data_IF_459283860875
#
_entry.id   IF_459283860875
#
_cell.length_a   1.000
_cell.length_b   1.000
_cell.length_c   1.000
_cell.angle_alpha   90.00
_cell.angle_beta   90.00
_cell.angle_gamma   90.00
#
_symmetry.space_group_name_H-M   'P 1'
#
loop_
_entity.id
_entity.type
_entity.pdbx_description
1 polymer ?
#
# COMPACT_ATOMS: atom_id res chain seq x y z
N UNK A 1 11.67 -28.57 -3.52
CA UNK A 1 11.13 -27.83 -4.19
C UNK A 1 11.40 -26.67 -4.14
N UNK A 2 12.24 -26.04 -2.79
CA UNK A 2 12.81 -24.80 -2.68
C UNK A 2 13.65 -23.60 -3.74
N UNK A 3 14.40 -24.90 -4.50
CA UNK A 3 15.88 -24.56 -5.51
C UNK A 3 14.73 -23.60 -7.02
N UNK A 4 14.08 -24.76 -7.25
CA UNK A 4 13.65 -24.47 -8.65
C UNK A 4 12.76 -23.14 -8.25
N UNK A 5 11.94 -22.81 -7.50
CA UNK A 5 11.20 -21.78 -7.06
C UNK A 5 11.95 -20.06 -7.25
N UNK A 6 13.03 -20.32 -6.25
CA UNK A 6 14.60 -19.54 -6.33
C UNK A 6 14.80 -18.86 -7.62
N UNK A 7 14.71 -19.99 -8.37
CA UNK A 7 15.60 -19.60 -9.72
C UNK A 7 14.50 -19.14 -10.67
N UNK A 8 13.41 -18.94 -10.17
CA UNK A 8 12.35 -18.66 -11.12
C UNK A 8 11.77 -17.02 -10.60
N UNK A 9 12.40 -16.87 -9.43
CA UNK A 9 12.04 -15.38 -8.86
C UNK A 9 13.41 -14.62 -9.41
N UNK A 10 14.30 -15.47 -9.30
CA UNK A 10 15.31 -14.24 -10.09
C UNK A 10 15.43 -14.12 -11.35
N UNK A 11 14.86 -15.05 -12.48
CA UNK A 11 15.05 -14.36 -13.59
C UNK A 11 13.68 -14.14 -14.09
N UNK A 12 12.44 -13.54 -13.11
CA UNK A 12 11.65 -12.65 -12.99
C UNK A 12 12.05 -11.62 -12.79
N UNK A 13 12.92 -11.25 -11.98
CA UNK A 13 13.39 -9.88 -11.42
C UNK A 13 14.38 -9.69 -12.47
N UNK A 14 15.01 -10.19 -13.45
CA UNK A 14 16.33 -9.61 -14.29
C UNK A 14 15.78 -9.67 -15.45
N UNK A 15 14.15 -10.58 -16.10
CA UNK A 15 13.32 -10.05 -17.01
C UNK A 15 12.67 -8.28 -17.19
N UNK A 16 12.48 -8.16 -15.55
CA UNK A 16 11.52 -6.79 -15.29
C UNK A 16 12.59 -5.61 -15.62
N UNK A 17 14.20 -5.64 -14.79
CA UNK A 17 14.92 -4.83 -14.70
C UNK A 17 15.24 -4.81 -15.97
N UNK A 18 15.48 -5.30 -17.07
CA UNK A 18 15.85 -5.03 -18.85
C UNK A 18 14.59 -4.75 -19.45
N UNK A 19 13.84 -3.55 -19.28
CA UNK A 19 13.22 -3.03 -19.79
C UNK A 19 12.96 -1.43 -19.36
N UNK A 20 12.91 -0.59 -20.12
CA UNK A 20 12.97 1.06 -19.97
C UNK A 20 11.27 1.71 -19.22
N UNK A 21 11.64 2.02 -17.86
CA UNK A 21 10.61 2.30 -17.18
C UNK A 21 10.25 4.36 -17.46
N UNK A 22 9.29 4.43 -17.17
CA UNK A 22 9.04 5.33 -18.20
C UNK A 22 9.00 6.61 -16.97
N UNK A 23 9.38 7.61 -17.33
CA UNK A 23 9.54 8.95 -16.56
C UNK A 23 10.88 9.74 -16.31
N UNK A 24 12.15 8.80 -15.28
CA UNK A 24 13.36 8.09 -15.35
C UNK A 24 13.91 7.18 -15.31
N UNK A 25 14.68 6.81 -16.16
CA UNK A 25 15.37 5.80 -16.21
C UNK A 25 16.01 5.01 -14.86
N UNK A 26 15.22 4.13 -14.32
CA UNK A 26 15.48 3.51 -13.10
C UNK A 26 16.37 2.48 -13.52
N UNK A 27 17.67 2.54 -13.20
CA UNK A 27 19.03 1.79 -13.33
C UNK A 27 18.86 0.75 -13.23
N UNK A 28 18.67 -0.71 -14.08
CA UNK A 28 18.53 -2.58 -13.60
C UNK A 28 19.12 -2.85 -12.62
N UNK A 29 20.29 -2.23 -12.36
CA UNK A 29 21.49 -2.65 -11.82
C UNK A 29 20.73 -2.00 -10.15
N UNK A 30 20.10 -0.91 -9.87
CA UNK A 30 19.75 -0.18 -8.41
C UNK A 30 18.22 -0.98 -8.47
N UNK A 31 17.73 -1.59 -9.36
CA UNK A 31 16.49 -2.26 -8.88
C UNK A 31 16.70 -3.58 -8.63
N UNK A 32 17.25 -4.16 -9.18
CA UNK A 32 17.81 -5.62 -8.80
C UNK A 32 18.73 -5.65 -7.40
N UNK A 33 19.14 -4.49 -6.93
CA UNK A 33 20.00 -4.21 -5.81
C UNK A 33 18.76 -4.18 -4.82
N UNK A 34 18.05 -3.31 -4.71
CA UNK A 34 16.62 -2.66 -3.65
C UNK A 34 15.66 -3.74 -3.84
N UNK A 35 15.44 -4.90 -4.50
CA UNK A 35 15.07 -6.00 -4.58
C UNK A 35 15.86 -7.09 -3.65
N UNK A 36 17.11 -7.22 -3.72
CA UNK A 36 17.95 -7.68 -2.87
C UNK A 36 17.30 -7.73 -1.25
N UNK A 37 17.84 -6.11 -1.62
CA UNK A 37 18.25 -5.75 0.07
C UNK A 37 16.54 -6.43 0.68
N UNK A 38 14.92 -5.39 -0.31
CA UNK A 38 13.75 -5.67 0.32
C UNK A 38 13.57 -7.45 0.92
N UNK A 39 13.80 -8.60 -0.08
CA UNK A 39 13.94 -9.54 0.03
C UNK A 39 14.37 -10.23 1.36
N UNK A 40 15.79 -9.61 1.77
CA UNK A 40 16.86 -10.08 3.09
C UNK A 40 16.04 -9.22 4.04
N UNK A 41 15.41 -8.18 3.94
CA UNK A 41 14.93 -7.61 5.33
C UNK A 41 12.99 -8.27 5.56
N UNK A 42 12.80 -8.56 4.48
CA UNK A 42 11.41 -9.23 4.70
C UNK A 42 11.24 -10.49 4.85
N UNK A 43 12.22 -11.62 4.13
CA UNK A 43 12.44 -12.78 4.91
C UNK A 43 13.71 -13.60 5.06
N UNK A 44 14.46 -12.58 5.74
CA UNK A 44 16.01 -13.40 5.96
C UNK A 44 17.03 -14.05 4.73
N UNK A 45 17.00 -13.62 3.71
CA UNK A 45 17.39 -14.36 2.56
C UNK A 45 18.71 -13.69 2.48
N UNK A 46 19.57 -14.58 1.84
CA UNK A 46 20.93 -14.38 1.67
C UNK A 46 21.24 -13.33 0.51
N UNK A 47 22.06 -11.90 1.09
CA UNK A 47 21.85 -11.68 -0.07
C UNK A 47 23.15 -12.13 -1.15
N UNK A 48 22.92 -12.65 -2.15
CA UNK A 48 23.73 -13.18 -3.25
C UNK A 48 23.64 -12.91 -4.71
N UNK A 49 25.29 -12.50 -5.17
CA UNK A 49 25.53 -11.81 -6.18
C UNK A 49 24.86 -10.04 -6.61
N UNK A 50 25.53 -9.55 -5.27
CA UNK A 50 25.52 -8.73 -4.90
C UNK A 50 26.42 -7.65 -6.17
N UNK A 51 26.39 -6.54 -6.95
CA UNK A 51 27.02 -5.98 -7.52
C UNK A 51 27.40 -4.38 -6.50
N UNK A 52 28.73 -4.06 -6.96
CA UNK A 52 28.68 -2.75 -5.99
C UNK A 52 28.91 -1.52 -6.68
N UNK A 53 27.19 -0.67 -6.21
CA UNK A 53 27.01 0.46 -6.80
C UNK A 53 27.86 1.94 -6.40
N UNK A 54 27.54 2.62 -7.03
CA UNK A 54 28.46 3.55 -7.43
C UNK A 54 27.13 4.40 -6.05
N UNK A 55 27.69 5.49 -5.83
CA UNK A 55 27.26 6.84 -5.33
C UNK A 55 25.97 7.07 -5.63
N UNK A 56 25.88 7.22 -7.25
CA UNK A 56 24.63 7.75 -7.33
C UNK A 56 23.57 6.68 -7.41
N UNK A 57 24.08 5.43 -7.58
CA UNK A 57 23.36 4.63 -7.52
C UNK A 57 22.42 4.13 -6.23
N UNK A 58 23.31 4.44 -4.68
CA UNK A 58 23.08 3.97 -3.48
C UNK A 58 22.27 5.59 -3.32
N UNK A 59 22.14 6.34 -3.72
CA UNK A 59 21.32 7.54 -3.90
C UNK A 59 19.81 7.88 -4.89
N UNK A 60 20.05 6.47 -5.61
CA UNK A 60 19.17 6.10 -6.17
C UNK A 60 18.05 5.51 -5.69
N UNK A 61 18.74 3.88 -4.99
CA UNK A 61 18.28 3.13 -4.07
C UNK A 61 17.31 4.07 -3.06
N UNK A 62 18.01 4.81 -2.46
CA UNK A 62 17.42 5.37 -0.96
C UNK A 62 15.92 6.70 -1.52
N UNK A 63 16.72 6.84 -2.39
CA UNK A 63 15.21 7.77 -3.00
C UNK A 63 14.06 6.84 -3.41
N UNK A 64 14.48 5.67 -3.89
CA UNK A 64 13.02 4.52 -4.64
C UNK A 64 12.52 4.12 -3.46
N UNK A 65 13.66 3.79 -1.97
CA UNK A 65 13.13 3.63 -0.84
C UNK A 65 12.33 4.44 0.03
N UNK A 66 12.58 5.58 -0.22
CA UNK A 66 11.97 7.33 0.39
C UNK A 66 10.45 7.00 -0.29
N UNK A 67 10.53 6.81 -1.43
CA UNK A 67 9.65 7.01 -2.72
C UNK A 67 8.57 6.13 -2.07
N UNK A 68 8.76 4.73 -1.53
CA UNK A 68 8.12 3.93 -1.04
C UNK A 68 7.52 3.84 0.32
N UNK A 69 8.08 4.25 0.82
CA UNK A 69 8.13 4.05 2.12
C UNK A 69 8.65 3.27 2.76
N UNK A 70 10.14 2.87 2.90
CA UNK A 70 10.50 1.67 3.09
C UNK A 70 12.12 1.95 3.29
N UNK A 71 12.38 3.23 3.37
CA UNK A 71 13.46 3.59 4.33
C UNK A 71 14.26 2.63 5.10
N UNK A 72 12.81 2.59 5.92
CA UNK A 72 13.33 2.05 7.61
C UNK A 72 13.97 0.14 7.30
N UNK A 73 12.38 -0.22 6.84
CA UNK A 73 12.50 -1.40 6.29
C UNK A 73 14.04 -2.44 5.51
N UNK A 74 14.45 -1.20 4.43
CA UNK A 74 15.68 -1.77 3.80
C UNK A 74 16.92 -1.64 4.00
N UNK A 75 17.08 -0.80 5.88
CA UNK A 75 18.12 -0.92 6.04
C UNK A 75 18.61 -1.87 6.99
N UNK A 76 17.36 -2.40 7.61
CA UNK A 76 17.86 -4.08 8.12
C UNK A 76 18.82 -4.87 7.29
N UNK A 77 18.41 -4.58 6.12
CA UNK A 77 19.33 -5.65 5.06
C UNK A 77 21.15 -4.77 4.67
N UNK A 78 21.32 -3.81 5.76
CA UNK A 78 22.55 -2.84 5.98
C UNK A 78 23.78 -4.01 6.22
N UNK A 79 23.50 -4.81 6.84
CA UNK A 79 24.39 -5.78 7.71
C UNK A 79 24.57 -6.70 6.83
N UNK A 80 23.80 -7.10 6.03
CA UNK A 80 23.84 -8.17 5.54
C UNK A 80 24.46 -8.14 3.85
N UNK A 81 25.14 -6.73 3.77
CA UNK A 81 26.04 -6.81 2.43
C UNK A 81 26.89 -7.48 2.43
N UNK A 82 27.35 -7.71 1.26
CA UNK A 82 28.96 -8.19 1.28
C UNK A 82 29.90 -7.28 1.43
N UNK A 83 31.26 -7.60 2.03
CA UNK A 83 32.73 -6.70 2.45
C UNK A 83 32.84 -5.73 1.49
N UNK A 84 33.15 -4.47 1.47
CA UNK A 84 33.56 -3.27 0.54
C UNK A 84 32.01 -3.08 -0.53
N UNK A 85 31.14 -3.14 0.65
CA UNK A 85 29.80 -3.10 -0.32
C UNK A 85 29.09 -1.94 0.12
N UNK A 86 29.67 -1.79 0.95
CA UNK A 86 28.74 -0.09 2.27
C UNK A 86 28.13 0.74 1.39
N UNK A 87 26.95 1.66 1.95
CA UNK A 87 26.66 2.66 0.92
C UNK A 87 27.99 3.86 1.32
N UNK A 88 28.46 4.71 0.57
CA UNK A 88 29.00 5.90 1.12
C UNK A 88 28.61 6.86 2.30
N UNK A 89 29.42 7.15 3.11
CA UNK A 89 28.65 7.80 4.30
C UNK A 89 27.63 9.14 3.82
N UNK A 90 28.05 9.81 2.60
CA UNK A 90 27.01 10.88 2.78
C UNK A 90 26.08 10.57 2.07
N UNK A 91 25.80 9.02 1.63
CA UNK A 91 24.05 8.71 1.61
C UNK A 91 23.82 7.82 2.63
N UNK A 92 24.54 7.35 3.83
CA UNK A 92 24.28 6.12 4.45
C UNK A 92 23.65 7.03 5.57
N UNK A 93 24.90 8.30 6.40
CA UNK A 93 24.38 9.51 6.70
C UNK A 93 23.04 9.64 7.20
N UNK A 94 22.52 10.39 6.62
CA UNK A 94 21.24 11.15 5.54
C UNK A 94 20.46 9.92 5.73
N UNK A 95 20.18 8.82 5.92
CA UNK A 95 19.26 7.54 5.64
C UNK A 95 19.43 7.10 6.95
N UNK A 96 20.20 7.31 7.55
CA UNK A 96 20.00 6.50 8.78
C UNK A 96 19.08 7.83 10.03
N UNK A 97 19.53 8.96 9.25
CA UNK A 97 18.64 9.73 10.42
C UNK A 97 16.83 9.61 9.92
N UNK A 98 17.02 9.38 8.44
CA UNK A 98 15.45 8.75 8.29
C UNK A 98 15.03 7.36 8.88
N UNK A 99 15.69 6.83 8.85
CA UNK A 99 15.46 5.17 9.86
C UNK A 99 14.87 5.82 11.26
N UNK A 100 16.28 6.86 11.92
CA UNK A 100 15.59 6.91 13.44
C UNK A 100 14.54 8.05 13.58
N UNK A 101 14.10 9.01 12.73
CA UNK A 101 12.65 9.48 12.41
C UNK A 101 11.67 8.80 12.73
N UNK A 102 11.37 7.24 11.85
CA UNK A 102 10.69 6.17 11.34
C UNK A 102 10.88 5.46 12.97
N UNK A 103 11.85 5.50 13.37
CA UNK A 103 11.38 4.69 15.58
C UNK A 103 10.96 5.83 15.83
N UNK A 104 11.47 6.90 15.88
CA UNK A 104 10.87 8.05 16.55
C UNK A 104 8.91 7.73 16.43
N UNK A 105 8.82 8.15 15.20
CA UNK A 105 7.19 7.98 14.74
C UNK A 105 6.45 7.26 15.33
N UNK A 106 7.63 5.68 15.20
CA UNK A 106 6.94 4.65 15.78
C UNK A 106 6.27 4.13 17.20
N UNK A 107 6.97 4.96 18.14
CA UNK A 107 6.90 5.40 19.30
C UNK A 107 5.73 6.47 19.53
N UNK A 108 5.66 7.46 19.03
CA UNK A 108 4.88 8.02 19.36
C UNK A 108 3.62 7.28 19.20
N UNK A 109 3.40 6.69 17.59
CA UNK A 109 1.98 5.90 17.54
C UNK A 109 1.69 4.82 18.24
N UNK A 110 2.88 4.45 18.94
CA UNK A 110 2.51 3.45 19.83
C UNK A 110 2.00 4.03 21.36
N UNK A 111 2.46 5.08 21.74
CA UNK A 111 2.35 5.34 23.18
C UNK A 111 0.49 6.11 22.84
N UNK A 112 0.18 6.92 21.32
CA UNK A 112 -1.17 7.32 21.40
C UNK A 112 -2.21 6.15 21.53
N UNK A 113 -1.68 4.98 20.85
CA UNK A 113 -2.63 4.08 19.92
C UNK A 113 -2.72 3.12 21.58
N UNK A 114 -1.73 2.90 22.29
CA UNK A 114 -1.84 2.30 23.92
C UNK A 114 -2.47 3.08 24.86
N UNK A 115 -2.60 4.52 24.87
CA UNK A 115 -3.50 5.48 25.51
C UNK A 115 -4.91 5.59 25.00
N UNK A 116 -5.02 5.32 23.87
CA UNK A 116 -6.46 5.12 23.26
C UNK A 116 -7.20 4.34 23.51
N UNK A 117 -6.11 2.95 23.43
CA UNK A 117 -6.76 1.76 23.63
C UNK A 117 -7.11 1.75 24.90
N UNK A 118 -6.84 2.36 26.15
CA UNK A 118 -7.21 1.93 27.23
C UNK A 118 -8.20 3.38 27.81
N UNK A 119 -8.45 4.02 26.90
CA UNK A 119 -9.33 4.70 26.93
C UNK A 119 -10.90 3.68 26.50
N UNK A 120 -10.25 3.34 25.64
CA UNK A 120 -12.05 2.49 24.67
C UNK A 120 -12.51 1.26 25.76
N UNK A 121 -11.17 0.33 26.06
CA UNK A 121 -11.37 -0.40 27.56
C UNK A 121 -12.29 0.19 28.62
N UNK A 122 -11.82 0.71 29.30
CA UNK A 122 -12.70 1.07 30.47
C UNK A 122 -14.22 1.84 29.91
N UNK A 123 -14.47 2.06 29.03
CA UNK A 123 -15.62 2.53 28.25
C UNK A 123 -16.46 1.27 27.48
N UNK A 124 -15.29 -0.06 27.82
CA UNK A 124 -16.48 -1.29 27.29
C UNK A 124 -16.65 -1.14 25.21
N UNK A 125 -15.69 -0.42 24.72
CA UNK A 125 -15.90 -0.02 23.05
C UNK A 125 -15.27 -1.14 22.51
N UNK A 126 -15.97 -1.36 21.88
CA UNK A 126 -15.12 -2.66 20.78
C UNK A 126 -14.81 -1.95 19.54
N UNK A 127 -13.19 -1.75 19.60
CA UNK A 127 -12.13 -1.03 19.21
C UNK A 127 -11.59 -1.87 18.20
N UNK A 128 -11.32 -1.90 17.19
CA UNK A 128 -9.95 -3.08 16.21
C UNK A 128 -9.48 -1.47 15.24
N UNK A 129 -8.18 -2.17 15.47
CA UNK A 129 -6.56 -1.22 15.20
C UNK A 129 -6.72 -1.68 14.14
N UNK A 130 -7.04 -0.87 12.82
CA UNK A 130 -7.33 -1.67 11.38
C UNK A 130 -5.41 -1.85 10.37
N UNK A 131 -5.06 -0.96 10.56
CA UNK A 131 -3.85 -0.67 10.54
C UNK A 131 -3.19 -0.04 10.46
N UNK A 132 -1.44 0.11 10.09
CA UNK A 132 -0.58 1.31 11.00
C UNK A 132 0.51 0.12 11.77
N UNK A 133 0.22 0.68 13.10
CA UNK A 133 1.16 -0.50 14.46
C UNK A 133 0.71 -2.23 13.81
N UNK A 134 -0.73 -2.55 13.96
CA UNK A 134 -1.34 -3.91 13.50
C UNK A 134 0.15 -4.01 12.46
N UNK A 135 -0.23 -3.47 11.32
CA UNK A 135 0.69 -4.29 10.20
C UNK A 135 2.33 -3.93 10.56
N UNK A 136 2.69 -3.16 11.53
CA UNK A 136 4.20 -3.01 11.49
C UNK A 136 4.43 -4.42 12.74
N UNK A 137 3.56 -4.53 13.67
CA UNK A 137 3.81 -5.77 14.45
C UNK A 137 3.97 -7.17 13.65
N UNK A 138 4.32 -7.10 12.17
CA UNK A 138 4.18 -8.83 11.35
C UNK A 138 5.85 -8.62 11.31
N UNK A 139 6.42 -7.20 11.21
CA UNK A 139 7.91 -6.96 10.84
C UNK A 139 8.62 -7.50 11.79
N UNK A 140 9.59 -8.17 11.19
CA UNK A 140 10.90 -8.89 12.45
C UNK A 140 11.45 -7.35 12.56
N UNK A 141 11.48 -6.05 12.77
CA UNK A 141 11.78 -5.01 13.07
C UNK A 141 10.69 -3.93 13.26
N UNK A 142 9.40 -3.72 14.07
CA UNK A 142 8.35 -3.03 13.44
C UNK A 142 8.75 -1.78 13.48
N UNK A 143 9.36 -1.34 13.60
CA UNK A 143 10.08 0.52 14.02
C UNK A 143 10.80 0.81 13.04
N UNK A 144 10.82 0.23 12.15
CA UNK A 144 11.20 0.44 10.81
C UNK A 144 10.16 0.34 9.69
N UNK A 145 8.68 -0.06 10.08
CA UNK A 145 7.67 0.23 9.36
C UNK A 145 7.43 1.47 9.73
N UNK A 146 7.37 2.34 8.32
CA UNK A 146 6.83 3.60 8.43
C UNK A 146 5.53 3.50 8.80
N UNK A 147 4.92 4.15 9.64
CA UNK A 147 3.56 4.38 10.10
C UNK A 147 3.20 5.58 9.76
N UNK A 148 1.66 5.88 9.08
CA UNK A 148 1.10 6.91 8.84
C UNK A 148 0.22 6.92 9.88
N UNK A 149 -1.10 7.19 9.59
CA UNK A 149 -2.57 7.70 10.36
C UNK A 149 -2.55 6.49 11.04
N UNK A 150 -3.36 6.29 12.40
CA UNK A 150 -4.10 5.50 13.14
C UNK A 150 -5.37 5.35 12.90
N UNK A 151 -5.66 4.37 12.22
CA UNK A 151 -6.89 3.58 11.84
C UNK A 151 -7.71 3.11 12.98
N UNK A 152 -9.28 3.47 13.83
CA UNK A 152 -9.74 2.47 14.61
C UNK A 152 -11.08 2.24 13.64
N UNK A 153 -11.21 1.34 13.98
CA UNK A 153 -12.83 0.96 13.66
C UNK A 153 -13.51 0.21 15.00
N UNK A 154 -14.81 0.76 15.22
CA UNK A 154 -15.35 0.00 16.08
C UNK A 154 -16.70 -1.05 15.80
N UNK A 155 -16.59 -1.54 16.26
CA UNK A 155 -17.95 -2.88 16.30
C UNK A 155 -19.60 -2.31 16.23
N UNK A 156 -19.58 -1.70 16.42
CA UNK A 156 -21.03 -0.72 16.42
C UNK A 156 -21.09 1.04 16.14
N UNK A 157 -22.40 1.12 15.54
CA UNK A 157 -22.49 2.79 15.12
C UNK A 157 -22.30 4.11 16.82
N UNK A 158 -22.90 2.89 18.29
CA UNK A 158 -23.29 3.58 19.28
C UNK A 158 -21.32 3.65 19.69
N UNK A 159 -20.68 2.53 19.76
CA UNK A 159 -19.31 2.76 20.30
C UNK A 159 -18.56 3.83 19.02
N UNK A 160 -18.46 3.95 17.89
CA UNK A 160 -18.42 4.79 16.96
C UNK A 160 -18.49 6.59 17.65
N UNK A 161 -19.68 6.36 17.83
CA UNK A 161 -20.57 7.67 18.37
C UNK A 161 -19.52 8.14 19.30
N UNK A 162 -19.55 7.61 20.57
CA UNK A 162 -18.96 7.35 22.05
C UNK A 162 -17.46 7.92 21.91
N UNK A 163 -16.56 7.14 20.73
CA UNK A 163 -15.47 7.16 20.58
C UNK A 163 -15.07 8.75 20.31
N UNK A 164 -15.95 9.14 19.17
CA UNK A 164 -15.65 10.58 18.78
C UNK A 164 -16.25 11.69 19.57
N UNK A 165 -17.34 11.20 20.84
CA UNK A 165 -17.61 12.30 21.65
C UNK A 165 -16.33 12.31 22.71
N UNK A 166 -15.70 11.04 22.96
CA UNK A 166 -14.33 11.00 23.70
C UNK A 166 -13.17 12.08 22.90
N UNK A 167 -13.13 12.27 22.09
CA UNK A 167 -12.01 12.85 21.12
C UNK A 167 -12.47 14.16 21.07
N UNK A 168 -13.55 14.34 21.08
CA UNK A 168 -14.26 15.76 20.95
C UNK A 168 -14.20 16.43 22.35
N UNK A 169 -14.55 15.61 23.72
CA UNK A 169 -14.44 15.75 25.15
C UNK A 169 -12.93 16.20 25.44
N UNK A 170 -12.11 15.85 24.83
CA UNK A 170 -10.47 15.66 24.89
C UNK A 170 -9.93 16.98 23.77
N UNK A 171 -10.47 18.08 23.34
CA UNK A 171 -10.60 19.11 22.38
C UNK A 171 -10.00 18.87 21.52
N UNK A 172 -9.67 17.50 20.75
CA UNK A 172 -9.93 17.34 19.04
C UNK A 172 -11.01 17.57 18.74
N UNK A 173 -10.32 18.83 17.58
CA UNK A 173 -10.96 19.33 16.46
C UNK A 173 -11.76 18.10 15.31
N UNK A 174 -12.57 17.54 15.50
CA UNK A 174 -13.30 16.40 14.71
C UNK A 174 -13.98 17.00 12.81
N UNK A 175 -13.33 16.56 11.91
CA UNK A 175 -13.76 16.59 10.78
C UNK A 175 -13.97 15.44 10.00
N UNK A 176 -15.11 15.45 9.04
CA UNK A 176 -16.15 14.22 8.55
C UNK A 176 -15.89 14.49 7.31
N UNK A 177 -14.94 13.05 6.52
CA UNK A 177 -14.96 13.19 4.96
C UNK A 177 -16.27 12.72 4.08
N UNK A 178 -15.48 12.02 2.97
CA UNK A 178 -17.04 12.56 1.92
C UNK A 178 -17.83 10.85 2.23
N UNK A 179 -17.20 9.74 3.19
CA UNK A 179 -16.99 8.31 2.96
C UNK A 179 -18.06 8.12 4.62
N UNK A 180 -17.78 9.34 5.11
CA UNK A 180 -18.51 9.73 6.64
C UNK A 180 -17.91 8.99 7.71
N UNK A 181 -16.36 8.82 7.95
CA UNK A 181 -15.00 8.80 8.62
C UNK A 181 -14.90 9.84 9.14
N UNK A 182 -14.59 10.01 10.45
CA UNK A 182 -14.13 11.16 11.05
C UNK A 182 -12.65 11.16 11.47
N UNK A 183 -11.87 12.52 11.50
CA UNK A 183 -10.54 12.17 11.76
C UNK A 183 -9.91 13.46 12.34
N UNK A 184 -9.02 13.27 12.96
CA UNK A 184 -8.67 14.42 13.88
C UNK A 184 -7.03 14.41 13.85
N UNK A 185 -6.52 15.37 14.54
CA UNK A 185 -5.19 15.34 14.69
C UNK A 185 -4.54 15.31 16.35
N UNK A 186 -3.95 14.03 16.67
CA UNK A 186 -3.13 14.53 18.39
C UNK A 186 -2.06 14.03 18.25
N UNK A 187 -0.96 14.84 18.69
CA UNK A 187 0.32 15.39 18.91
C UNK A 187 0.45 15.32 17.48
N UNK A 188 0.19 15.83 16.61
CA UNK A 188 0.77 15.66 15.13
C UNK A 188 0.45 14.35 14.56
N UNK A 189 -0.28 13.37 15.11
CA UNK A 189 -0.40 12.19 14.36
C UNK A 189 -1.76 11.93 14.02
N UNK A 190 -1.92 12.03 12.12
CA UNK A 190 -3.82 11.64 11.97
C UNK A 190 -4.43 10.37 12.74
N UNK A 191 -5.78 10.51 13.05
CA UNK A 191 -6.28 9.65 13.83
C UNK A 191 -7.68 9.40 13.29
N UNK A 192 -8.09 8.23 12.89
CA UNK A 192 -9.36 8.31 12.02
C UNK A 192 -9.89 7.30 12.70
N UNK A 193 -11.43 7.79 12.87
CA UNK A 193 -12.64 6.46 13.04
C UNK A 193 -13.18 6.30 12.16
N UNK A 194 -13.22 4.60 11.40
CA UNK A 194 -13.73 4.28 10.54
C UNK A 194 -15.22 3.76 10.84
N UNK A 195 -15.73 4.00 10.09
CA UNK A 195 -17.38 3.38 10.33
C UNK A 195 -17.56 2.10 9.39
N UNK A 196 -16.11 1.19 8.84
CA UNK A 196 -16.09 0.13 8.35
C UNK A 196 -15.00 -0.29 8.51
N UNK A 197 -14.62 -1.65 8.46
CA UNK A 197 -13.32 -2.11 8.89
C UNK A 197 -12.46 -2.32 6.93
N UNK A 198 -13.41 -2.00 5.86
CA UNK A 198 -12.56 -2.57 5.16
C UNK A 198 -13.37 -1.31 4.05
N UNK A 199 -12.37 -1.10 2.64
CA UNK A 199 -12.43 -0.69 1.40
C UNK A 199 -13.16 -0.72 0.63
N UNK A 200 -14.60 -1.84 0.84
CA UNK A 200 -14.74 -2.48 -0.47
C UNK A 200 -15.69 -1.26 -1.42
N UNK A 201 -16.12 -1.45 -2.30
CA UNK A 201 -17.39 -0.21 -2.67
C UNK A 201 -18.44 -0.49 -3.84
N UNK A 202 -18.09 -1.74 -4.30
CA UNK A 202 -19.11 -2.62 -4.95
C UNK A 202 -20.31 -3.54 -3.79
N UNK A 203 -21.37 -3.05 -4.28
CA UNK A 203 -22.49 -3.71 -3.35
C UNK A 203 -21.73 -5.31 -3.16
N UNK A 204 -21.84 -6.22 -4.33
CA UNK A 204 -21.11 -6.99 -4.15
C UNK A 204 -20.13 -7.67 -3.50
N UNK A 205 -19.26 -6.75 -3.63
CA UNK A 205 -18.18 -7.45 -2.45
C UNK A 205 -18.67 -6.70 -1.06
N UNK A 206 -19.24 -6.08 -1.01
CA UNK A 206 -19.63 -5.25 0.75
C UNK A 206 -20.77 -6.69 1.03
N UNK A 207 -21.51 -6.88 0.46
CA UNK A 207 -22.45 -8.03 0.82
C UNK A 207 -21.36 -9.11 1.79
N UNK A 208 -20.75 -9.60 0.76
CA UNK A 208 -19.72 -10.84 1.23
C UNK A 208 -18.86 -10.45 2.50
N UNK A 209 -18.01 -9.28 1.85
CA UNK A 209 -16.91 -8.64 2.96
C UNK A 209 -17.47 -8.57 4.61
N UNK A 210 -18.75 -7.48 4.18
CA UNK A 210 -19.26 -6.94 5.94
C UNK A 210 -20.02 -7.96 6.83
N UNK A 211 -20.04 -9.67 5.99
CA UNK A 211 -20.47 -10.91 6.60
C UNK A 211 -19.70 -11.33 7.64
N UNK A 212 -18.20 -11.21 7.35
CA UNK A 212 -17.17 -11.39 7.78
C UNK A 212 -16.46 -10.74 9.42
N UNK A 213 -16.22 -11.57 10.57
CA UNK A 213 -15.86 -10.96 11.66
C UNK A 213 -14.82 -10.60 11.02
N UNK A 214 -14.35 -9.11 11.38
CA UNK A 214 -13.02 -8.15 11.35
C UNK A 214 -11.82 -8.79 11.51
N UNK A 215 -11.66 -9.19 13.03
CA UNK A 215 -10.47 -10.23 13.44
C UNK A 215 -10.23 -11.56 12.59
N UNK A 216 -10.77 -12.07 11.90
CA UNK A 216 -10.68 -13.24 11.17
C UNK A 216 -8.96 -13.41 10.15
N UNK A 217 -8.51 -14.13 10.44
CA UNK A 217 -7.51 -13.78 9.20
C UNK A 217 -7.68 -13.80 7.63
N UNK A 218 -9.12 -14.09 7.17
CA UNK A 218 -9.18 -14.18 6.16
C UNK A 218 -9.89 -12.71 5.62
N UNK A 219 -10.33 -12.15 7.02
CA UNK A 219 -10.86 -10.71 6.47
C UNK A 219 -9.88 -9.78 6.69
N UNK A 220 -8.71 -9.92 7.58
CA UNK A 220 -7.61 -9.20 7.80
C UNK A 220 -7.15 -9.48 6.38
N UNK A 221 -6.48 -10.16 5.30
CA UNK A 221 -6.17 -10.50 4.53
C UNK A 221 -7.05 -9.43 2.94
N UNK A 222 -8.28 -9.93 3.34
CA UNK A 222 -9.07 -9.26 2.36
C UNK A 222 -8.99 -7.84 2.50
N UNK A 223 -9.55 -7.04 3.57
CA UNK A 223 -8.84 -5.81 3.74
C UNK A 223 -7.99 -5.03 3.48
N UNK A 224 -6.97 -5.71 3.63
CA UNK A 224 -5.13 -5.25 3.02
C UNK A 224 -5.40 -5.52 1.41
N UNK A 225 -6.11 -6.40 0.71
CA UNK A 225 -6.51 -6.61 -0.82
C UNK A 225 -6.89 -5.69 -1.00
N UNK A 226 -8.38 -5.28 -0.61
CA UNK A 226 -9.61 -4.35 -0.92
C UNK A 226 -8.70 -2.41 -0.62
N UNK A 227 -8.04 -2.76 0.09
CA UNK A 227 -7.75 -1.37 0.35
C UNK A 227 -6.42 -1.31 -0.85
N UNK A 228 -5.42 -2.33 -1.18
CA UNK A 228 -4.68 -1.89 -1.96
C UNK A 228 -5.35 -1.63 -3.31
N UNK A 229 -6.25 -2.56 -3.87
CA UNK A 229 -7.37 -2.17 -5.01
C UNK A 229 -7.93 -0.85 -4.67
N UNK A 230 -8.26 0.02 -3.59
CA UNK A 230 -8.79 1.37 -3.82
C UNK A 230 -7.92 2.40 -4.03
N UNK A 231 -6.13 1.91 -3.20
CA UNK A 231 -5.12 2.95 -3.57
C UNK A 231 -4.81 2.83 -5.12
N UNK A 232 -4.71 1.96 -5.52
CA UNK A 232 -4.19 1.71 -6.97
C UNK A 232 -5.49 2.02 -8.09
N UNK A 233 -6.83 2.40 -8.00
CA UNK A 233 -7.33 3.10 -8.62
C UNK A 233 -7.66 4.67 -8.58
N UNK A 234 -7.20 5.05 -7.35
CA UNK A 234 -7.01 6.34 -7.23
C UNK A 234 -5.98 6.89 -7.26
N UNK A 235 -4.61 6.60 -6.51
CA UNK A 235 -3.61 7.46 -5.69
C UNK A 235 -2.57 7.09 -5.96
N UNK A 236 -2.52 5.33 -6.52
CA UNK A 236 -1.44 5.14 -7.05
C UNK A 236 -0.62 4.05 -5.62
N UNK A 237 -0.26 3.08 -6.03
CA UNK A 237 0.38 2.06 -4.91
C UNK A 237 1.61 2.06 -4.56
N UNK A 238 1.71 2.32 -3.39
CA UNK A 238 3.75 1.93 -2.42
C UNK A 238 3.92 0.35 -2.42
N UNK A 239 4.95 0.26 -2.51
CA UNK A 239 5.36 -1.25 -2.16
C UNK A 239 5.12 -1.42 -0.85
N UNK A 240 5.38 -0.58 -0.08
CA UNK A 240 5.05 -0.97 1.40
C UNK A 240 3.61 -2.00 1.64
N UNK A 241 2.49 -1.08 0.88
CA UNK A 241 1.43 -1.38 1.14
C UNK A 241 1.38 -3.09 0.35
N UNK A 242 2.07 -3.31 -0.33
CA UNK A 242 2.39 -5.24 -0.71
C UNK A 242 3.28 -5.85 -0.15
N UNK A 243 4.43 -5.09 1.05
CA UNK A 243 4.91 -5.86 1.50
C UNK A 243 4.23 -6.12 2.68
N UNK A 244 2.68 -4.79 3.46
CA UNK A 244 2.12 -5.08 4.76
C UNK A 244 1.46 -6.37 4.16
N UNK A 245 0.88 -6.90 2.87
CA UNK A 245 0.17 -8.37 2.50
C UNK A 245 0.85 -8.96 2.40
N UNK A 246 2.05 -8.86 1.93
CA UNK A 246 2.87 -10.09 2.10
C UNK A 246 3.10 -10.77 3.46
N UNK A 247 3.38 -9.81 4.45
CA UNK A 247 4.09 -10.15 5.65
C UNK A 247 2.76 -10.44 6.60
N UNK A 248 1.10 -10.24 6.12
CA UNK A 248 0.09 -10.54 6.66
C UNK A 248 -0.10 -12.09 6.31
N UNK A 249 0.09 -12.34 5.16
CA UNK A 249 0.11 -13.98 4.68
C UNK A 249 1.19 -14.90 5.82
N UNK A 250 2.30 -14.09 5.41
CA UNK A 250 3.37 -14.66 6.66
C UNK A 250 2.97 -15.09 8.14
N UNK A 251 1.95 -13.95 8.96
CA UNK A 251 1.53 -14.03 10.35
C UNK A 251 0.28 -14.88 10.39
N UNK A 252 -0.19 -14.37 9.33
CA UNK A 252 -1.54 -15.60 9.04
C UNK A 252 -1.28 -17.15 8.74
N UNK A 253 -0.21 -17.66 8.50
CA UNK A 253 0.16 -18.69 7.72
C UNK A 253 -0.29 -20.01 8.50
N UNK A 254 -1.52 -20.92 7.90
CA UNK A 254 -1.44 -22.37 8.78
C UNK A 254 -2.95 -21.78 9.83
N UNK A 255 -3.16 -20.30 9.65
CA UNK A 255 -4.63 -20.01 10.41
C UNK A 255 -5.87 -19.36 10.07
N UNK A 256 -5.82 -19.65 8.87
CA UNK A 256 -6.91 -20.08 7.59
C UNK A 256 -6.66 -20.84 6.53
N UNK A 257 -7.87 -21.36 6.10
CA UNK A 257 -8.17 -22.13 4.91
C UNK A 257 -7.73 -21.32 3.36
N UNK A 258 -7.02 -21.56 2.74
CA UNK A 258 -6.86 -21.28 1.53
C UNK A 258 -7.64 -20.93 0.19
N UNK A 259 -8.26 -22.56 0.55
CA UNK A 259 -9.69 -22.65 -0.42
C UNK A 259 -10.79 -21.29 0.34
N UNK A 260 -11.02 -21.69 1.57
CA UNK A 260 -12.17 -20.59 1.92
C UNK A 260 -11.69 -19.14 1.67
N UNK A 261 -10.48 -18.47 1.65
CA UNK A 261 -9.97 -17.33 1.58
C UNK A 261 -10.58 -17.24 -0.46
N UNK A 262 -9.75 -18.07 -1.28
CA UNK A 262 -10.26 -18.07 -2.36
C UNK A 262 -11.61 -18.08 -2.97
N UNK A 263 -12.24 -18.92 -2.34
CA UNK A 263 -14.23 -18.67 -2.42
C UNK A 263 -14.48 -17.66 -2.03
N UNK A 264 -14.41 -17.04 -0.85
CA UNK A 264 -14.78 -15.15 -0.65
C UNK A 264 -14.70 -14.27 -1.56
N UNK A 265 -13.12 -14.21 -2.10
CA UNK A 265 -12.85 -13.64 -3.03
C UNK A 265 -13.38 -13.76 -4.33
N UNK A 266 -13.60 -14.77 -4.48
CA UNK A 266 -14.59 -14.82 -6.14
C UNK A 266 -15.59 -14.83 -5.73
N UNK A 267 -16.39 -14.65 -4.76
CA UNK A 267 -18.23 -14.43 -4.74
C UNK A 267 -18.07 -12.89 -4.40
N UNK A 268 -17.27 -12.56 -3.83
CA UNK A 268 -16.78 -10.82 -3.91
C UNK A 268 -16.39 -9.61 -5.20
N UNK A 269 -15.62 -11.16 -6.43
CA UNK A 269 -15.72 -10.74 -7.55
C UNK A 269 -14.33 -10.22 -7.52
N UNK A 270 -13.61 -10.73 -6.96
CA UNK A 270 -12.00 -10.11 -6.44
C UNK A 270 -11.19 -11.17 -6.63
N UNK A 271 -11.65 -12.42 -7.34
CA UNK A 271 -10.48 -13.25 -7.38
C UNK A 271 -9.68 -13.17 -8.20
N UNK A 272 -9.73 -12.48 -9.58
CA UNK A 272 -9.14 -12.46 -10.57
C UNK A 272 -7.83 -11.23 -10.24
N UNK A 273 -8.35 -9.89 -9.08
CA UNK A 273 -7.64 -9.47 -8.86
C UNK A 273 -6.51 -9.76 -7.61
N UNK A 274 -6.88 -10.35 -6.79
CA UNK A 274 -5.99 -11.46 -5.92
C UNK A 274 -5.46 -12.31 -6.19
N UNK A 275 -5.09 -12.87 -8.05
CA UNK A 275 -4.20 -13.71 -8.24
C UNK A 275 -3.25 -12.81 -9.00
N UNK A 276 -3.45 -11.20 -9.62
CA UNK A 276 -2.78 -10.40 -9.79
C UNK A 276 -1.85 -10.10 -8.53
N UNK A 277 -1.74 -9.99 -7.55
CA UNK A 277 -1.75 -9.21 -6.62
C UNK A 277 -0.89 -10.42 -5.86
N UNK A 278 -1.28 -11.66 -5.62
CA UNK A 278 -0.46 -12.77 -5.54
C UNK A 278 0.93 -13.10 -6.28
N UNK A 279 0.43 -13.16 -8.03
CA UNK A 279 1.89 -13.19 -9.13
C UNK A 279 2.64 -11.99 -8.30
N UNK A 280 2.18 -10.60 -7.83
CA UNK A 280 3.53 -9.61 -7.41
C UNK A 280 3.78 -10.01 -6.76
N UNK A 281 3.35 -10.89 -5.05
CA UNK A 281 3.79 -10.97 -4.03
C UNK A 281 4.76 -12.04 -4.47
N UNK A 282 4.57 -12.91 -4.94
CA UNK A 282 5.69 -14.27 -5.26
C UNK A 282 6.54 -14.09 -6.12
N UNK A 283 6.64 -13.02 -7.50
CA UNK A 283 7.59 -13.18 -8.35
C UNK A 283 8.26 -11.86 -7.74
N UNK A 284 7.79 -11.27 -7.29
CA UNK A 284 8.76 -9.97 -7.10
C UNK A 284 8.93 -9.53 -5.26
N UNK A 285 7.96 -9.33 -4.76
CA UNK A 285 8.58 -9.74 -3.04
C UNK A 285 8.86 -10.52 -2.87
N UNK A 286 8.59 -11.79 -3.61
CA UNK A 286 9.51 -12.90 -3.22
C UNK A 286 8.40 -14.09 -1.59
N UNK A 287 7.54 -13.54 -1.53
CA UNK A 287 6.62 -14.10 -0.85
C UNK A 287 6.30 -15.63 -0.70
N UNK A 288 6.66 -16.76 -0.40
CA UNK A 288 6.73 -18.17 -0.11
C UNK A 288 5.35 -18.89 0.93
N UNK A 289 4.51 -18.00 1.30
CA UNK A 289 3.25 -18.53 2.22
C UNK A 289 2.14 -18.59 1.27
N UNK A 290 1.94 -18.35 -0.20
CA UNK A 290 0.86 -18.49 -1.00
C UNK A 290 1.85 -18.57 -1.91
N UNK A 291 0.55 -19.47 -2.99
CA UNK A 291 1.38 -20.05 -4.28
C UNK A 291 0.85 -19.14 -5.38
N UNK A 292 1.73 -19.72 -5.77
CA UNK A 292 1.74 -18.64 -7.78
C UNK A 292 0.26 -18.84 -8.36
N UNK A 293 -0.31 -17.45 -8.96
CA UNK A 293 -1.30 -18.00 -9.95
C UNK A 293 -0.72 -17.82 -11.39
N UNK A 294 -0.45 -19.20 -12.08
CA UNK A 294 0.16 -19.03 -13.27
C UNK A 294 -1.09 -18.77 -14.44
N UNK A 295 -1.80 -18.47 -13.71
CA UNK A 295 -3.01 -17.84 -15.08
C UNK A 295 -2.73 -16.61 -15.57
N UNK A 296 -1.82 -16.35 -14.80
CA UNK A 296 -1.61 -14.39 -14.52
C UNK A 296 -1.10 -14.06 -15.60
N UNK A 297 -1.55 -13.63 -16.88
CA UNK A 297 -0.49 -13.10 -18.43
C UNK A 297 0.56 -12.25 -17.28
N UNK A 298 2.05 -12.52 -18.22
CA UNK A 298 3.14 -11.78 -17.81
C UNK A 298 3.04 -10.36 -18.16
N UNK A 299 2.70 -10.08 -19.18
CA UNK A 299 2.14 -8.38 -19.61
C UNK A 299 1.19 -7.79 -18.62
N UNK A 300 0.41 -8.63 -17.69
CA UNK A 300 -0.33 -7.91 -16.94
C UNK A 300 0.77 -7.57 -15.24
N UNK A 301 1.39 -8.69 -15.07
CA UNK A 301 1.84 -8.42 -13.74
C UNK A 301 3.22 -7.55 -14.65
N UNK A 302 3.67 -7.31 -15.58
CA UNK A 302 4.26 -6.34 -16.07
C UNK A 302 3.75 -4.67 -15.72
N UNK A 303 2.57 -4.64 -16.29
CA UNK A 303 1.65 -3.15 -15.80
C UNK A 303 1.68 -3.30 -14.87
N UNK A 304 1.69 -4.16 -13.52
CA UNK A 304 1.50 -4.09 -12.48
C UNK A 304 2.73 -3.15 -11.98
N UNK A 305 3.87 -3.74 -11.99
CA UNK A 305 4.94 -3.39 -11.95
C UNK A 305 5.58 -1.64 -11.92
N UNK A 306 5.11 -2.10 -13.29
CA UNK A 306 5.31 -0.48 -14.01
C UNK A 306 4.52 0.61 -12.95
N UNK A 307 3.08 0.24 -13.10
CA UNK A 307 2.07 0.74 -12.09
C UNK A 307 2.71 1.39 -10.59
N UNK A 308 3.37 -0.04 -9.81
CA UNK A 308 3.68 0.50 -8.59
C UNK A 308 4.80 1.56 -8.45
N UNK A 309 6.32 0.77 -9.52
CA UNK A 309 7.41 1.55 -9.64
C UNK A 309 6.88 2.79 -9.61
N UNK A 310 6.63 3.38 -10.86
CA UNK A 310 6.34 5.02 -11.27
C UNK A 310 5.21 5.87 -10.13
N UNK A 311 4.63 4.95 -9.50
CA UNK A 311 3.47 5.92 -8.68
C UNK A 311 4.00 6.09 -7.15
N UNK A 312 5.21 5.44 -6.71
CA UNK A 312 5.35 5.28 -5.63
C UNK A 312 4.09 5.47 -4.66
N UNK A 313 4.61 5.43 -3.29
CA UNK A 313 3.82 5.67 -2.35
C UNK A 313 2.71 6.83 -2.68
N UNK A 314 1.43 6.83 -2.44
CA UNK A 314 -0.14 8.01 -2.65
C UNK A 314 1.09 8.54 -4.14
N UNK A 315 1.44 8.26 -5.11
CA UNK A 315 1.85 9.08 -6.14
C UNK A 315 3.06 9.81 -5.84
N UNK A 316 3.74 9.55 -4.82
CA UNK A 316 4.79 10.77 -4.17
C UNK A 316 5.99 10.63 -5.67
N UNK A 317 6.28 9.52 -6.47
CA UNK A 317 7.20 10.11 -6.75
C UNK A 317 6.94 10.24 -8.23
N UNK A 318 5.93 10.39 -9.03
CA UNK A 318 5.43 11.46 -9.71
C UNK A 318 5.15 13.07 -9.21
N UNK A 319 4.66 12.91 -8.09
CA UNK A 319 4.61 14.33 -7.97
C UNK A 319 6.20 15.27 -7.40
N UNK A 320 7.20 14.55 -7.32
CA UNK A 320 8.53 14.78 -7.08
C UNK A 320 8.85 15.06 -8.33
N UNK A 321 8.59 14.34 -9.50
CA UNK A 321 9.25 14.88 -10.82
C UNK A 321 8.68 16.59 -11.46
N UNK A 322 7.18 16.52 -11.16
CA UNK A 322 6.44 17.79 -12.30
C UNK A 322 6.25 19.43 -11.04
N UNK A 323 6.59 19.01 -9.74
CA UNK A 323 6.07 20.24 -9.31
C UNK A 323 4.83 21.27 -8.85
N UNK A 324 3.91 20.15 -9.26
CA UNK A 324 2.39 20.53 -8.81
C UNK A 324 1.92 19.46 -8.49
N UNK A 325 1.06 19.74 -7.13
CA UNK A 325 0.18 18.11 -6.82
C UNK A 325 -0.82 17.83 -8.09
N UNK A 326 -0.67 16.67 -9.28
CA UNK A 326 -1.51 16.44 -9.98
C UNK A 326 -2.61 15.46 -9.20
N UNK A 327 -3.94 15.89 -9.46
CA UNK A 327 -4.89 15.14 -8.77
C UNK A 327 -5.27 13.60 -10.03
N UNK A 328 -4.82 12.93 -9.12
CA UNK A 328 -4.81 10.94 -9.86
C UNK A 328 -5.77 11.28 -10.75
N UNK A 329 -5.33 10.18 -11.90
CA UNK A 329 -5.96 9.59 -13.02
C UNK A 329 -7.67 9.86 -13.54
N UNK A 330 -8.65 10.08 -12.33
CA UNK A 330 -9.23 9.93 -12.06
C UNK A 330 -10.06 11.48 -12.23
N UNK A 331 -9.22 12.35 -11.84
CA UNK A 331 -9.35 13.47 -11.84
C UNK A 331 -9.50 14.36 -12.99
N UNK A 332 -8.37 13.69 -13.97
CA UNK A 332 -8.01 13.99 -15.24
C UNK A 332 -9.55 13.64 -16.57
N UNK A 333 -10.07 12.08 -16.13
CA UNK A 333 -10.72 11.41 -16.77
C UNK A 333 -12.32 12.34 -16.38
N UNK A 334 -12.41 12.70 -15.10
CA UNK A 334 -13.56 13.70 -14.74
C UNK A 334 -13.18 15.17 -15.87
N UNK A 335 -11.72 15.66 -15.61
CA UNK A 335 -11.94 16.58 -16.55
C UNK A 335 -12.20 16.81 -17.69
N UNK A 336 -11.56 15.62 -18.88
CA UNK A 336 -11.58 15.45 -20.38
C UNK A 336 -13.17 15.38 -20.53
N UNK A 337 -14.29 14.85 -18.91
CA UNK A 337 -16.00 14.62 -19.34
C UNK A 337 -16.53 16.15 -19.06
N UNK A 338 -15.60 17.07 -19.08
CA UNK A 338 -16.61 18.28 -19.08
C UNK A 338 -15.87 19.57 -19.90
N UNK A 339 -15.32 18.86 -21.43
CA UNK A 339 -15.30 20.03 -22.04
C UNK A 339 -14.00 20.53 -21.95
N UNK A 340 -12.78 20.50 -21.57
CA UNK A 340 -11.83 21.63 -21.00
C UNK A 340 -10.91 20.98 -22.47
N UNK A 341 -10.62 22.25 -23.43
CA UNK A 341 -9.19 21.34 -24.22
C UNK A 341 -7.73 20.79 -23.46
N UNK A 342 -7.45 19.70 -23.72
CA UNK A 342 -6.27 19.59 -23.65
C UNK A 342 -4.58 20.15 -23.44
N UNK A 343 -4.15 20.52 -22.64
CA UNK A 343 -2.65 21.29 -22.79
C UNK A 343 -1.61 20.02 -23.29
N UNK A 344 -0.87 19.75 -24.14
CA UNK A 344 0.13 19.00 -24.30
C UNK A 344 0.74 17.99 -23.91
N UNK A 345 0.39 17.62 -22.43
CA UNK A 345 0.75 17.28 -21.07
C UNK A 345 -0.19 15.91 -21.02
N UNK A 346 -1.74 16.37 -20.90
CA UNK A 346 -2.93 15.66 -20.79
C UNK A 346 -3.23 14.53 -21.94
N UNK A 347 -2.33 14.29 -23.04
CA UNK A 347 -2.30 13.12 -23.95
C UNK A 347 -1.89 11.79 -23.41
N UNK A 348 -0.36 12.37 -22.98
CA UNK A 348 0.27 11.26 -22.43
C UNK A 348 -0.39 10.64 -20.77
N UNK A 349 -1.08 11.36 -20.18
CA UNK A 349 -1.75 11.22 -18.94
C UNK A 349 -2.83 10.53 -19.40
N UNK A 350 -3.92 11.16 -20.19
CA UNK A 350 -5.22 10.06 -20.65
C UNK A 350 -4.73 8.65 -20.94
N UNK A 351 -3.22 8.40 -21.74
CA UNK A 351 -2.95 7.52 -22.25
C UNK A 351 -2.65 6.36 -20.76
N UNK A 352 -2.50 7.50 -20.00
CA UNK A 352 -2.14 6.09 -18.88
C UNK A 352 -3.55 5.79 -17.63
N UNK A 353 -3.90 6.92 -17.60
CA UNK A 353 -5.79 6.60 -16.65
C UNK A 353 -6.41 5.56 -17.88
N UNK A 354 -6.29 5.96 -19.07
CA UNK A 354 -6.99 4.83 -19.98
C UNK A 354 -6.72 3.44 -19.81
N UNK A 355 -5.43 3.39 -19.87
CA UNK A 355 -4.32 1.89 -19.76
C UNK A 355 -5.17 1.26 -17.97
N UNK A 356 -4.68 1.91 -17.39
CA UNK A 356 -5.23 2.35 -16.10
C UNK A 356 -6.58 1.10 -15.87
N UNK A 357 -8.06 1.77 -16.40
CA UNK A 357 -8.79 1.68 -16.90
C UNK A 357 -9.60 0.41 -17.11
N UNK A 358 -8.50 -0.07 -18.21
CA UNK A 358 -8.24 -1.51 -19.00
C UNK A 358 -8.40 -2.62 -17.95
N UNK A 359 -7.37 -2.33 -17.16
CA UNK A 359 -7.00 -3.48 -16.33
C UNK A 359 -8.04 -3.52 -14.73
N UNK A 360 -8.01 -2.27 -14.23
CA UNK A 360 -9.43 -2.34 -13.41
C UNK A 360 -10.37 -3.34 -14.03
N UNK A 361 -10.91 -3.08 -15.22
CA UNK A 361 -12.09 -3.83 -15.94
C UNK A 361 -11.93 -4.90 -15.98
N UNK A 362 -10.70 -5.35 -16.25
CA UNK A 362 -10.81 -7.12 -16.58
C UNK A 362 -10.23 -7.48 -15.29
N UNK A 363 -9.93 -7.03 -13.72
CA UNK A 363 -9.19 -7.38 -12.60
C UNK A 363 -10.46 -7.42 -11.70
N UNK A 364 -11.26 -6.21 -11.44
CA UNK A 364 -11.92 -5.56 -10.75
C UNK A 364 -13.45 -4.89 -11.16
N UNK A 365 -14.31 -5.08 -12.41
CA UNK A 365 -15.16 -4.62 -13.22
C UNK A 365 -15.89 -3.56 -12.12
N UNK A 366 -16.60 -4.71 -10.81
CA UNK A 366 -17.61 -4.23 -10.01
C UNK A 366 -16.89 -3.17 -8.78
N UNK A 367 -15.86 -3.19 -8.55
CA UNK A 367 -15.03 -2.59 -7.75
C UNK A 367 -14.65 -1.13 -8.45
N UNK A 368 -14.54 -1.02 -9.64
CA UNK A 368 -13.86 0.11 -10.48
C UNK A 368 -14.96 1.32 -10.87
N UNK A 369 -16.43 0.32 -11.37
CA UNK A 369 -17.24 1.15 -11.85
C UNK A 369 -18.61 1.62 -10.55
N UNK A 370 -17.86 0.97 -9.40
CA UNK A 370 -18.63 1.34 -8.36
C UNK A 370 -17.70 2.71 -7.58
N UNK A 371 -16.31 2.85 -7.76
CA UNK A 371 -15.38 3.83 -7.28
C UNK A 371 -15.86 5.06 -8.47
N UNK A 372 -15.59 4.96 -9.77
CA UNK A 372 -16.45 6.05 -10.75
C UNK A 372 -17.28 6.62 -10.13
N UNK A 373 -18.45 5.99 -9.87
CA UNK A 373 -19.89 5.79 -9.60
C UNK A 373 -19.84 7.21 -8.34
N UNK A 374 -18.88 7.08 -7.41
CA UNK A 374 -19.01 7.57 -6.17
C UNK A 374 -17.94 8.35 -6.09
N UNK A 375 -16.96 8.49 -6.72
CA UNK A 375 -16.69 9.94 -7.13
C UNK A 375 -16.90 11.40 -8.13
N UNK A 376 -18.15 10.49 -9.01
CA UNK A 376 -18.77 11.45 -10.03
C UNK A 376 -19.99 11.83 -8.66
N UNK A 377 -20.39 11.42 -8.18
CA UNK A 377 -21.32 11.71 -7.48
C UNK A 377 -20.65 12.67 -6.47
N UNK A 378 -19.85 12.32 -5.63
CA UNK A 378 -19.07 13.14 -4.58
C UNK A 378 -18.64 14.58 -5.08
N UNK A 379 -18.49 14.76 -6.61
CA UNK A 379 -18.14 15.97 -7.28
C UNK A 379 -19.71 16.99 -7.66
N UNK A 380 -20.25 15.90 -8.13
CA UNK A 380 -21.75 17.04 -7.97
C UNK A 380 -22.72 17.72 -7.02
N UNK A 381 -22.31 16.89 -5.62
CA UNK A 381 -22.53 17.27 -4.10
C UNK A 381 -22.02 18.52 -4.15
N UNK A 382 -20.20 18.61 -3.78
CA UNK A 382 -20.08 20.14 -4.32
C UNK A 382 -19.77 20.95 -4.96
N UNK A 383 -20.21 20.91 -6.30
CA UNK A 383 -20.54 21.95 -7.42
C UNK A 383 -22.29 22.48 -6.97
N UNK A 384 -22.92 21.79 -6.43
CA UNK A 384 -24.31 22.58 -5.91
C UNK A 384 -24.32 22.77 -4.45
N UNK A 385 -23.11 22.83 -3.85
CA UNK A 385 -22.88 23.35 -2.29
C UNK A 385 -22.04 24.69 -2.42
N UNK A 386 -21.21 24.94 -3.81
CA UNK A 386 -20.43 25.83 -4.29
C UNK A 386 -21.30 26.79 -4.83
N UNK A 387 -22.51 26.00 -5.44
CA UNK A 387 -23.39 27.21 -6.31
C UNK A 387 -24.38 28.07 -5.46
#
# INVERSE_FOLDING_TARGET
>A
MGQKRRRETEKGAERLAGKRHGGRDLQPEVLEAFLKMLRNALWDRPIVGWKKLSPEQWKELVALAKAHTLAGTLSDALNSLPEDCDAPSEVLDPWLVEVQRTEEAYALHSKIVGMQRRAWEERGLNALLLKGLDSAAMYSVPEHRTCGDIDWYFGSAEDWKTANEIAAGNGCKLEMDSDGDVHYTLSGVVVEHHRRWNDASSARARRVIDALSPETPEAQLIMRNVHILKHAMVGGIGLRQLCDLAMAYRHYDGQYDPASLTGILREAGLGKWNGLLNAFLVQVIGCEYIDKDDKVPAADLEWLVRAVLDDGNFGRRRQAGDGKPQSGALALMGSALSGGKPQSGALALMGSALSRGCIFMKYAPCEYIARIRSLVKGRMKRKIKNS
#
